data_IF_788792996640
#
_entry.id   IF_788792996640
#
_cell.length_a   1.000
_cell.length_b   1.000
_cell.length_c   1.000
_cell.angle_alpha   90.00
_cell.angle_beta   90.00
_cell.angle_gamma   90.00
#
_symmetry.space_group_name_H-M   'P 1'
#
loop_
_entity.id
_entity.type
_entity.pdbx_description
1 polymer ?
#
# COMPACT_ATOMS: atom_id res chain seq x y z
N UNK A 1 -9.35 -0.54 10.10
CA UNK A 1 -9.50 -1.23 8.93
C UNK A 1 -8.26 -1.77 7.75
N UNK A 2 -8.57 -2.82 7.59
CA UNK A 2 -6.74 -2.86 7.45
C UNK A 2 -7.20 -2.80 5.69
N UNK A 3 -5.77 -1.76 5.03
CA UNK A 3 -6.01 -1.49 3.57
C UNK A 3 -4.76 -1.94 3.08
N UNK A 4 -4.91 -3.03 1.79
CA UNK A 4 -3.50 -3.07 1.13
C UNK A 4 -3.39 -2.11 -0.05
N UNK A 5 -1.95 -1.68 0.35
CA UNK A 5 -1.66 -0.43 -0.93
C UNK A 5 -0.40 -1.25 -1.57
N UNK A 6 -0.81 -0.66 -3.01
CA UNK A 6 0.01 -1.29 -3.89
C UNK A 6 0.97 0.09 -4.72
N UNK A 7 2.38 0.17 -4.60
CA UNK A 7 3.05 1.33 -4.82
C UNK A 7 3.84 0.82 -6.35
N UNK A 8 3.44 2.25 -7.17
CA UNK A 8 4.45 1.21 -7.95
C UNK A 8 5.32 2.93 -8.18
N UNK A 9 6.62 2.46 -8.61
CA UNK A 9 7.20 3.78 -8.25
C UNK A 9 8.11 3.94 -9.62
N UNK A 10 8.43 5.17 -10.20
CA UNK A 10 8.82 5.58 -11.60
C UNK A 10 10.19 5.08 -11.30
N UNK A 11 11.20 4.63 -12.65
CA UNK A 11 12.19 4.53 -13.16
C UNK A 11 13.02 5.97 -12.26
N UNK A 12 12.65 6.80 -13.07
CA UNK A 12 13.36 8.37 -12.86
C UNK A 12 13.85 8.83 -11.31
N UNK A 13 12.37 8.46 -10.70
CA UNK A 13 12.96 9.19 -9.04
C UNK A 13 14.01 8.00 -8.66
N UNK A 14 13.09 6.94 -8.74
CA UNK A 14 14.24 6.02 -8.05
C UNK A 14 15.70 5.66 -8.72
N UNK A 15 15.49 5.90 -9.68
CA UNK A 15 17.19 5.40 -10.29
C UNK A 15 18.13 6.89 -9.86
N UNK A 16 17.69 8.23 -9.75
CA UNK A 16 18.41 9.06 -9.14
C UNK A 16 18.47 8.96 -7.44
N UNK A 17 17.70 8.44 -6.80
CA UNK A 17 17.95 7.94 -5.26
C UNK A 17 18.96 7.24 -5.00
N UNK A 18 18.88 5.81 -5.75
CA UNK A 18 19.98 5.00 -5.99
C UNK A 18 21.59 5.81 -5.93
N UNK A 19 21.36 6.37 -7.14
CA UNK A 19 22.61 7.14 -7.86
C UNK A 19 23.14 8.05 -7.17
N UNK A 20 22.29 9.15 -5.96
CA UNK A 20 23.06 9.81 -4.85
C UNK A 20 23.00 9.09 -3.69
N UNK A 21 22.16 7.73 -3.50
CA UNK A 21 22.43 6.98 -2.27
C UNK A 21 21.68 7.25 -1.13
N UNK A 22 20.68 7.76 -1.62
CA UNK A 22 19.42 8.16 -0.65
C UNK A 22 18.41 7.40 -0.36
N UNK A 23 18.60 6.43 -1.41
CA UNK A 23 17.02 5.05 -1.58
C UNK A 23 16.84 4.70 -0.14
N UNK A 24 17.86 3.94 0.41
CA UNK A 24 17.87 3.21 1.66
C UNK A 24 17.09 4.49 2.71
N UNK A 25 17.39 5.53 2.97
CA UNK A 25 16.96 6.57 3.95
C UNK A 25 15.65 7.37 3.48
N UNK A 26 15.43 7.35 2.00
CA UNK A 26 13.93 7.79 2.13
C UNK A 26 13.16 6.63 2.03
N UNK A 27 13.13 5.54 1.31
CA UNK A 27 12.43 4.22 2.15
C UNK A 27 12.34 4.04 3.95
N UNK A 28 13.31 4.01 4.57
CA UNK A 28 13.24 3.80 5.88
C UNK A 28 12.44 5.06 6.68
N UNK A 29 12.96 5.97 6.00
CA UNK A 29 11.76 7.28 6.48
C UNK A 29 10.21 7.55 5.90
N UNK A 30 9.96 6.43 4.76
CA UNK A 30 8.43 6.60 4.70
C UNK A 30 7.99 5.80 5.78
N UNK A 31 8.68 4.12 5.60
CA UNK A 31 8.33 3.10 6.21
C UNK A 31 7.87 3.30 7.95
N UNK A 32 9.49 4.22 8.59
CA UNK A 32 9.12 4.42 10.00
C UNK A 32 7.73 5.38 10.26
N UNK A 33 7.33 6.45 9.62
CA UNK A 33 5.98 7.26 9.10
C UNK A 33 4.48 6.36 9.16
N UNK A 34 4.50 5.27 8.32
CA UNK A 34 3.73 4.80 8.12
C UNK A 34 3.33 3.39 8.97
N UNK A 35 4.48 3.19 9.40
CA UNK A 35 4.12 1.77 10.33
C UNK A 35 3.92 0.84 9.76
N UNK A 36 3.92 -0.16 8.86
CA UNK A 36 2.74 -0.93 8.14
C UNK A 36 3.06 -2.17 8.87
N UNK A 37 1.90 -3.06 8.97
CA UNK A 37 1.99 -4.37 9.62
C UNK A 37 2.70 -5.20 9.25
N UNK A 38 2.79 -5.02 7.28
CA UNK A 38 3.41 -5.67 6.36
C UNK A 38 4.00 -5.13 5.11
N UNK A 39 5.86 -4.92 4.76
CA UNK A 39 5.66 -4.77 3.62
C UNK A 39 6.52 -5.52 2.75
N UNK A 40 6.35 -5.58 1.40
CA UNK A 40 7.09 -6.66 0.79
C UNK A 40 7.60 -5.34 -0.38
N UNK A 41 8.69 -5.76 -1.00
CA UNK A 41 9.11 -5.18 -2.18
C UNK A 41 9.20 -6.18 -3.34
N UNK A 42 8.47 -5.67 -4.24
CA UNK A 42 8.59 -6.75 -5.83
C UNK A 42 8.47 -5.41 -6.92
N UNK A 43 8.80 -6.44 -7.66
CA UNK A 43 8.38 -5.42 -9.07
C UNK A 43 7.02 -5.12 -9.91
N UNK A 44 6.19 -4.19 -9.83
CA UNK A 44 4.78 -3.89 -10.87
C UNK A 44 5.38 -3.49 -12.03
N UNK A 45 4.35 -4.22 -13.37
CA UNK A 45 4.30 -3.83 -14.12
C UNK A 45 6.30 -3.84 -14.88
N UNK A 46 6.75 -4.51 -14.80
CA UNK A 46 8.62 -3.99 -14.49
C UNK A 46 8.89 -2.88 -14.22
N UNK A 47 8.06 -2.03 -13.22
CA UNK A 47 8.74 -1.24 -12.37
C UNK A 47 8.96 -1.67 -10.93
N UNK A 48 9.81 -0.85 -10.39
CA UNK A 48 9.61 -1.21 -8.80
C UNK A 48 8.85 -0.39 -7.89
N UNK A 49 8.38 -1.36 -7.43
CA UNK A 49 6.65 -1.41 -6.40
C UNK A 49 7.05 -1.87 -4.95
N UNK A 50 6.09 -2.19 -4.04
CA UNK A 50 5.64 -2.20 -2.98
C UNK A 50 4.36 -2.92 -2.77
N UNK A 51 3.78 -3.53 -2.08
CA UNK A 51 2.50 -4.49 -1.33
C UNK A 51 2.83 -4.05 0.08
N UNK A 52 1.97 -3.13 0.71
CA UNK A 52 2.08 -3.04 2.35
C UNK A 52 0.63 -3.06 2.74
N UNK A 53 0.68 -3.50 4.11
CA UNK A 53 -0.71 -3.64 4.66
C UNK A 53 -0.79 -2.59 5.91
N UNK A 54 -1.51 -1.97 5.89
CA UNK A 54 -1.62 -0.75 7.05
C UNK A 54 -3.10 -0.96 7.61
N UNK A 55 -3.13 -0.32 9.01
CA UNK A 55 -4.34 -0.38 9.65
C UNK A 55 -4.72 1.13 9.65
N UNK A 56 -5.49 1.32 8.60
CA UNK A 56 -6.75 2.92 8.14
C UNK A 56 -7.69 2.93 9.02
N UNK A 57 -7.13 3.78 10.56
CA UNK A 57 -8.40 4.01 11.49
C UNK A 57 -9.39 5.08 10.54
N UNK A 58 -9.59 5.89 9.80
CA UNK A 58 -10.32 6.73 9.28
C UNK A 58 -10.03 7.51 7.86
N UNK A 59 -10.84 7.48 6.59
CA UNK A 59 -10.46 7.76 5.60
C UNK A 59 -9.58 9.33 5.53
N UNK A 60 -9.73 10.06 6.58
CA UNK A 60 -8.67 11.22 6.86
C UNK A 60 -7.33 11.06 6.72
N UNK A 61 -6.75 10.01 6.99
CA UNK A 61 -5.25 8.81 7.07
C UNK A 61 -4.70 8.66 6.27
N UNK A 62 -6.25 8.62 4.57
CA UNK A 62 -5.49 8.32 3.22
C UNK A 62 -4.32 9.10 3.10
N UNK A 63 -3.96 10.12 2.94
CA UNK A 63 -2.86 11.17 2.78
C UNK A 63 -1.35 10.41 3.51
N UNK A 64 -1.79 10.25 4.84
CA UNK A 64 -1.03 9.94 5.88
C UNK A 64 -0.10 8.77 5.04
N UNK A 65 -0.53 7.93 4.58
CA UNK A 65 0.09 7.12 3.80
C UNK A 65 0.59 6.64 2.02
N UNK A 66 -0.24 7.84 1.32
CA UNK A 66 -0.11 8.07 0.06
C UNK A 66 1.06 8.45 0.03
N UNK A 67 1.27 10.35 0.65
CA UNK A 67 1.83 11.16 0.48
C UNK A 67 3.49 11.36 0.47
N UNK A 68 3.54 10.06 1.36
CA UNK A 68 4.74 10.03 1.47
C UNK A 68 5.85 9.24 0.31
N UNK A 69 5.06 8.60 -0.49
CA UNK A 69 5.28 7.52 -1.87
C UNK A 69 5.01 8.90 -2.81
N UNK A 70 4.30 10.10 -2.83
CA UNK A 70 3.65 10.39 -3.76
C UNK A 70 4.96 11.70 -3.94
N UNK A 71 5.06 12.59 -3.11
CA UNK A 71 5.96 13.31 -3.08
C UNK A 71 7.82 13.02 -2.48
N UNK A 72 8.37 11.79 -2.22
CA UNK A 72 9.24 11.72 -2.34
C UNK A 72 9.84 10.40 -3.71
N UNK A 73 8.84 9.97 -4.16
CA UNK A 73 9.41 9.16 -5.90
C UNK A 73 8.57 9.75 -6.65
N UNK A 74 7.54 10.34 -6.75
CA UNK A 74 6.25 10.42 -7.66
C UNK A 74 5.36 9.23 -8.03
N UNK A 75 5.42 8.03 -7.22
CA UNK A 75 4.62 6.74 -7.45
C UNK A 75 3.47 6.84 -7.28
N UNK A 76 2.80 6.17 -8.16
CA UNK A 76 1.18 5.79 -7.70
C UNK A 76 0.89 5.22 -6.79
N UNK A 77 -0.18 5.08 -6.21
CA UNK A 77 -0.48 4.30 -5.00
C UNK A 77 -1.85 3.92 -5.09
N UNK A 78 -2.62 2.78 -5.19
CA UNK A 78 -3.65 2.51 -5.07
C UNK A 78 -4.15 1.74 -3.71
N UNK A 79 -5.28 2.01 -3.20
CA UNK A 79 -5.63 1.57 -1.82
C UNK A 79 -6.78 0.39 -2.42
N UNK A 80 -6.41 -0.69 -1.68
CA UNK A 80 -7.38 -1.96 -1.70
C UNK A 80 -7.72 -2.44 -0.21
N UNK A 81 -9.01 -1.94 -0.07
CA UNK A 81 -9.77 -2.38 1.16
C UNK A 81 -9.75 -4.09 1.65
N UNK A 82 -9.19 -4.58 2.47
CA UNK A 82 -9.22 -6.35 2.64
C UNK A 82 -9.93 -6.28 3.72
N UNK A 83 -9.93 -7.89 3.05
CA UNK A 83 -10.82 -8.60 4.31
C UNK A 83 -9.90 -9.91 4.88
N UNK A 84 -10.15 -10.34 6.02
CA UNK A 84 -9.10 -11.36 6.28
C UNK A 84 -10.05 -12.49 6.76
N UNK A 85 -10.03 -13.82 6.39
CA UNK A 85 -10.91 -14.86 6.61
C UNK A 85 -12.18 -15.12 7.21
N UNK A 86 -11.70 -14.45 8.76
CA UNK A 86 -13.22 -13.96 9.45
C UNK A 86 -14.02 -12.72 9.28
N UNK A 87 -13.19 -11.90 8.63
CA UNK A 87 -14.47 -10.99 7.94
C UNK A 87 -15.03 -11.72 6.79
N UNK A 88 -14.65 -11.78 6.30
CA UNK A 88 -15.12 -12.80 5.00
C UNK A 88 -16.57 -13.88 5.58
N UNK A 89 -15.82 -14.75 6.54
CA UNK A 89 -17.05 -15.72 7.52
C UNK A 89 -18.11 -14.68 7.98
N UNK A 90 -17.80 -13.87 8.35
CA UNK A 90 -18.75 -12.98 8.92
C UNK A 90 -20.13 -11.94 7.70
N UNK A 91 -19.77 -12.26 6.77
CA UNK A 91 -20.11 -11.35 5.95
C UNK A 91 -22.20 -12.16 5.02
N UNK A 92 -21.90 -13.50 5.54
CA UNK A 92 -23.45 -13.96 5.56
C UNK A 92 -23.63 -13.85 4.00
N UNK A 93 -22.64 -14.83 3.55
CA UNK A 93 -22.59 -15.62 1.77
C UNK A 93 -24.27 -16.35 2.04
N UNK A 94 -23.88 -17.23 2.63
CA UNK A 94 -25.70 -18.46 2.35
C UNK A 94 -26.47 -17.11 2.52
N UNK A 95 -26.85 -16.33 2.97
CA UNK A 95 -27.90 -15.85 3.13
C UNK A 95 -28.39 -14.84 1.54
N UNK A 96 -26.82 -14.08 1.79
CA UNK A 96 -27.01 -13.37 0.16
C UNK A 96 -27.23 -14.52 -1.27
N UNK A 97 -26.20 -15.42 -1.45
CA UNK A 97 -26.74 -16.53 -2.02
C UNK A 97 -28.16 -17.04 -2.24
N UNK A 98 -29.32 -16.70 -1.34
CA UNK A 98 -30.36 -17.12 -1.11
C UNK A 98 -31.55 -15.45 -1.65
N UNK A 99 -30.56 -14.66 -1.15
CA UNK A 99 -31.30 -13.13 -2.01
C UNK A 99 -31.04 -13.51 -3.33
N UNK A 100 -29.76 -13.81 -3.95
CA UNK A 100 -29.90 -13.23 -4.91
C UNK A 100 -29.69 -14.34 -6.53
N UNK A 101 -30.28 -15.49 -5.74
CA UNK A 101 -30.29 -16.91 -6.68
C UNK A 101 -31.17 -16.57 -7.61
#
# INVERSE_FOLDING_TARGET
MRVLLDVKIPHETFNAAVRDGSAGNKLKRILEATKPEAVYFTERGGQRGAIMVVNLEDPSKIPTFAEPWFLTFNADVEFHVAMTPEDLARAGLDALGKQWA
#
